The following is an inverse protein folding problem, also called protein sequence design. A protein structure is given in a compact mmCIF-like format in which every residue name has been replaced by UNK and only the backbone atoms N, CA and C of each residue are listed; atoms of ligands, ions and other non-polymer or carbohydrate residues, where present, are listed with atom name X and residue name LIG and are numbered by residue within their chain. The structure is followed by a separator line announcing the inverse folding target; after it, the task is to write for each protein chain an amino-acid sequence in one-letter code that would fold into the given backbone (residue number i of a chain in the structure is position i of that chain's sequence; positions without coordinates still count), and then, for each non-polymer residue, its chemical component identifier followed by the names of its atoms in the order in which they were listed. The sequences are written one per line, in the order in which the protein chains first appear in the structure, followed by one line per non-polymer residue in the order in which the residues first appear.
data_IF_474287117924
#
_entry.id   IF_474287117924
#
_cell.length_a   1.000
_cell.length_b   1.000
_cell.length_c   1.000
_cell.angle_alpha   90.00
_cell.angle_beta   90.00
_cell.angle_gamma   90.00
#
_symmetry.space_group_name_H-M   'P 1'
#
loop_
_entity.id
_entity.type
_entity.pdbx_description
1 polymer ?
#
# COMPACT_ATOMS: atom_id res chain seq x y z
N UNK A 1 21.26 29.49 -5.99
CA UNK A 1 21.55 29.09 -4.58
C UNK A 1 20.91 27.87 -4.26
N UNK A 2 20.62 26.86 -4.79
CA UNK A 2 19.56 25.69 -3.84
C UNK A 2 19.85 25.15 -2.82
N UNK A 3 19.54 25.62 -1.53
CA UNK A 3 19.56 25.03 -0.18
C UNK A 3 19.34 23.62 -0.31
N UNK A 4 20.43 22.93 -0.48
CA UNK A 4 19.65 21.05 -0.46
C UNK A 4 19.12 21.23 0.81
N UNK A 5 17.89 20.26 0.87
CA UNK A 5 16.80 19.54 2.03
C UNK A 5 18.00 18.95 2.72
N UNK A 6 17.91 18.59 3.90
CA UNK A 6 18.58 17.69 4.83
C UNK A 6 18.19 16.16 4.75
N UNK A 7 19.68 15.64 4.74
CA UNK A 7 19.50 14.15 4.56
C UNK A 7 19.36 13.77 5.80
N UNK A 8 17.98 13.00 6.18
CA UNK A 8 17.34 12.18 7.18
C UNK A 8 18.36 11.55 8.29
N UNK A 9 18.50 11.92 9.45
CA UNK A 9 19.56 11.06 10.02
C UNK A 9 19.11 9.57 10.43
N UNK A 10 19.72 8.62 10.08
CA UNK A 10 19.55 7.59 9.86
C UNK A 10 20.01 6.74 8.64
N UNK A 11 20.39 7.29 8.25
CA UNK A 11 20.95 6.40 7.10
C UNK A 11 22.24 6.17 7.26
N UNK A 12 23.34 4.77 7.87
CA UNK A 12 24.22 4.61 8.36
C UNK A 12 25.52 4.52 7.13
N UNK A 13 26.41 5.50 7.46
CA UNK A 13 27.41 6.07 6.55
C UNK A 13 28.23 4.78 5.85
N UNK A 14 28.08 3.78 6.21
CA UNK A 14 28.15 1.97 6.48
C UNK A 14 28.14 1.55 5.38
N UNK A 15 27.47 2.01 4.44
CA UNK A 15 27.04 1.49 3.29
C UNK A 15 28.39 1.88 2.08
N UNK A 16 29.18 2.71 2.50
CA UNK A 16 30.76 2.60 1.52
C UNK A 16 31.21 1.34 0.79
N UNK A 17 31.00 -0.01 1.65
CA UNK A 17 31.75 -0.75 1.38
C UNK A 17 31.07 -2.38 1.57
N UNK A 18 30.17 -2.01 0.92
CA UNK A 18 29.48 -3.35 0.22
C UNK A 18 30.52 -3.89 -1.08
N UNK A 19 31.31 -4.86 0.11
CA UNK A 19 32.45 -5.30 -1.00
C UNK A 19 31.64 -6.35 -1.71
N UNK A 20 32.14 -6.72 -3.30
CA UNK A 20 31.48 -7.65 -3.98
C UNK A 20 30.87 -8.95 -3.43
N UNK A 21 29.38 -8.58 -3.42
CA UNK A 21 28.17 -9.63 -2.96
C UNK A 21 28.97 -10.75 -3.72
N UNK A 22 28.78 -12.16 -3.25
CA UNK A 22 29.06 -13.70 -3.39
C UNK A 22 28.05 -13.60 -4.37
N UNK A 23 28.92 -14.83 -6.00
CA UNK A 23 27.54 -14.84 -6.82
C UNK A 23 26.55 -16.04 -6.29
N UNK A 24 25.50 -14.80 -6.24
CA UNK A 24 24.08 -15.52 -5.35
C UNK A 24 23.85 -14.32 -4.71
N UNK A 25 24.02 -13.74 -3.89
CA UNK A 25 22.92 -12.49 -3.13
C UNK A 25 23.17 -11.52 -3.53
N UNK A 26 22.37 -11.31 -5.14
CA UNK A 26 22.12 -10.24 -5.36
C UNK A 26 20.38 -9.88 -4.86
N UNK A 27 20.62 -8.43 -4.37
CA UNK A 27 18.99 -7.66 -4.64
C UNK A 27 18.37 -7.41 -5.51
N UNK A 28 16.87 -8.32 -5.47
CA UNK A 28 15.70 -8.30 -6.18
C UNK A 28 15.01 -7.55 -6.20
N UNK A 29 14.88 -6.44 -4.84
CA UNK A 29 13.82 -5.32 -4.69
C UNK A 29 14.00 -4.42 -3.69
N UNK A 30 13.76 -3.72 -3.46
CA UNK A 30 13.67 -2.58 -2.24
C UNK A 30 12.42 -2.48 -1.71
N UNK A 31 12.20 -3.10 -0.54
CA UNK A 31 10.46 -2.68 -0.21
C UNK A 31 10.88 -1.70 1.16
N UNK A 32 10.16 -1.00 0.44
CA UNK A 32 9.61 0.32 1.52
C UNK A 32 8.39 0.27 2.84
N UNK A 33 8.68 0.49 3.41
CA UNK A 33 7.21 0.07 4.41
C UNK A 33 7.05 1.40 5.30
N UNK A 34 6.23 2.41 4.52
CA UNK A 34 5.88 3.66 5.44
C UNK A 34 5.13 3.05 6.87
N UNK A 35 5.40 3.79 8.20
CA UNK A 35 4.94 3.40 9.12
C UNK A 35 4.43 4.53 10.01
N UNK A 36 3.03 3.93 10.42
CA UNK A 36 2.62 5.56 11.23
C UNK A 36 1.96 4.78 12.66
N UNK A 37 3.09 4.30 13.98
CA UNK A 37 1.88 4.02 14.87
C UNK A 37 1.81 3.00 14.47
N UNK A 38 2.32 1.61 13.74
CA UNK A 38 1.53 0.81 13.51
C UNK A 38 2.45 -1.09 14.34
N UNK A 39 2.93 -0.24 15.62
CA UNK A 39 3.40 -1.31 16.60
C UNK A 39 2.96 -3.08 16.65
N UNK A 40 1.05 -2.41 16.34
CA UNK A 40 0.25 -4.12 16.58
C UNK A 40 0.77 -4.60 15.11
N UNK A 41 1.29 -4.26 14.27
CA UNK A 41 1.23 -4.95 12.74
C UNK A 41 2.48 -5.29 12.24
N UNK A 42 3.18 -4.55 12.37
CA UNK A 42 4.61 -4.24 11.92
C UNK A 42 5.29 -5.64 11.93
N UNK A 43 5.17 -6.39 12.94
CA UNK A 43 6.07 -7.39 13.10
C UNK A 43 5.35 -8.62 12.27
N UNK A 44 4.00 -8.85 11.76
CA UNK A 44 3.15 -9.64 11.23
C UNK A 44 3.68 -9.12 9.60
N UNK A 45 3.14 -8.27 9.16
CA UNK A 45 4.03 -7.76 7.69
C UNK A 45 5.68 -8.13 7.64
N UNK A 46 6.66 -7.75 8.60
CA UNK A 46 7.81 -8.17 8.35
C UNK A 46 8.34 -10.08 7.96
N UNK A 47 7.09 -10.82 9.07
CA UNK A 47 7.46 -11.78 9.36
C UNK A 47 6.90 -12.43 7.97
N UNK A 48 5.81 -11.86 7.61
CA UNK A 48 5.13 -13.03 5.98
C UNK A 48 6.01 -12.21 4.75
N UNK A 49 6.38 -11.34 4.72
CA UNK A 49 7.80 -10.25 3.72
C UNK A 49 9.22 -11.80 3.87
N UNK A 50 9.34 -11.52 4.79
CA UNK A 50 10.58 -12.35 4.69
C UNK A 50 10.71 -13.77 4.85
N UNK A 51 9.71 -14.15 4.91
CA UNK A 51 9.67 -15.95 5.27
C UNK A 51 10.03 -16.64 4.38
N UNK A 52 9.99 -16.40 3.40
CA UNK A 52 11.28 -17.27 2.25
C UNK A 52 12.00 -16.58 1.43
N UNK A 53 12.12 -15.65 2.25
CA UNK A 53 12.95 -14.66 1.65
C UNK A 53 15.04 -15.63 2.11
N UNK A 54 15.49 -14.92 1.01
CA UNK A 54 17.11 -14.88 1.27
C UNK A 54 18.07 -14.04 1.74
N UNK A 55 19.20 -14.41 2.81
CA UNK A 55 19.57 -12.89 3.61
C UNK A 55 19.78 -12.05 2.50
N UNK A 56 19.85 -10.73 2.43
CA UNK A 56 20.68 -9.68 0.97
C UNK A 56 19.47 -10.22 -0.19
N UNK A 57 18.45 -10.83 -0.77
CA UNK A 57 17.06 -10.82 -2.05
C UNK A 57 16.10 -9.62 -1.39
N UNK A 58 15.87 -8.91 -0.47
CA UNK A 58 15.63 -8.20 -0.41
C UNK A 58 15.64 -6.81 0.39
N UNK A 59 15.68 -5.57 0.06
CA UNK A 59 16.34 -4.57 0.93
C UNK A 59 14.89 -4.15 1.67
N UNK A 60 15.04 -4.37 2.41
CA UNK A 60 13.63 -3.77 3.41
C UNK A 60 14.19 -2.44 4.31
N UNK A 61 13.34 -1.73 3.92
CA UNK A 61 13.33 -0.42 4.53
C UNK A 61 11.78 0.13 5.32
N UNK A 62 12.38 -0.02 6.72
CA UNK A 62 10.31 0.87 7.21
C UNK A 62 10.90 2.23 7.72
N UNK A 63 10.06 3.09 7.19
CA UNK A 63 10.03 4.23 7.11
C UNK A 63 9.12 5.32 8.81
N UNK A 64 9.12 4.55 9.63
CA UNK A 64 8.83 5.24 10.93
C UNK A 64 8.70 6.74 10.71
N UNK A 65 7.52 7.03 10.21
CA UNK A 65 6.79 8.29 9.90
C UNK A 65 7.10 9.38 11.05
N UNK A 66 7.11 9.96 12.75
CA UNK A 66 6.61 10.41 13.31
C UNK A 66 5.81 9.29 14.26
N UNK A 67 6.50 8.22 14.52
CA UNK A 67 5.61 6.92 14.97
C UNK A 67 5.85 7.27 16.78
N UNK A 68 4.90 6.97 17.64
CA UNK A 68 4.81 7.21 18.98
C UNK A 68 5.26 6.37 19.92
N UNK A 69 5.06 5.20 19.29
CA UNK A 69 4.93 3.48 19.94
C UNK A 69 6.16 2.81 19.58
N UNK A 70 5.79 1.74 19.35
CA UNK A 70 7.68 0.97 19.78
C UNK A 70 7.42 0.20 18.18
N UNK A 71 6.93 1.37 16.81
CA UNK A 71 6.95 0.50 15.59
C UNK A 71 8.36 0.17 15.16
N UNK A 72 9.24 1.32 15.50
CA UNK A 72 10.44 1.35 14.91
C UNK A 72 11.38 -0.07 15.65
N UNK A 73 11.12 -0.09 17.07
CA UNK A 73 11.88 -1.10 18.06
C UNK A 73 11.48 -2.00 17.37
N UNK A 74 10.31 -2.51 17.28
CA UNK A 74 9.72 -3.80 17.11
C UNK A 74 10.09 -4.15 15.29
N UNK A 75 10.45 -3.28 14.63
CA UNK A 75 10.69 -3.95 13.28
C UNK A 75 11.78 -4.09 13.06
N UNK A 76 13.01 -3.12 13.62
CA UNK A 76 14.21 -3.72 13.95
C UNK A 76 14.49 -5.30 14.77
N UNK A 77 13.92 -5.21 15.96
CA UNK A 77 13.86 -6.81 16.47
C UNK A 77 13.34 -8.12 15.65
N UNK A 78 12.31 -7.51 14.83
CA UNK A 78 11.70 -8.79 14.22
C UNK A 78 12.99 -9.13 13.16
N UNK A 79 13.06 -7.77 12.31
CA UNK A 79 14.57 -8.77 11.37
C UNK A 79 15.95 -9.21 11.79
N UNK A 80 16.11 -8.74 13.30
CA UNK A 80 17.13 -9.79 14.29
C UNK A 80 16.13 -11.28 14.24
N UNK A 81 15.33 -11.37 14.83
CA UNK A 81 14.53 -12.50 15.21
C UNK A 81 14.47 -13.77 13.76
N UNK A 82 14.65 -12.97 12.38
CA UNK A 82 14.39 -13.74 11.54
C UNK A 82 15.69 -13.90 10.81
N UNK A 83 16.58 -13.39 11.35
CA UNK A 83 17.84 -13.03 10.85
C UNK A 83 18.53 -12.61 9.31
N UNK A 84 17.33 -11.80 9.32
CA UNK A 84 17.37 -11.00 8.34
C UNK A 84 17.87 -9.15 8.54
N UNK A 85 18.34 -8.36 7.48
CA UNK A 85 18.71 -7.02 8.01
C UNK A 85 17.24 -6.30 7.43
N UNK A 86 16.69 -5.59 8.61
CA UNK A 86 15.58 -4.45 8.15
C UNK A 86 16.02 -3.49 8.39
N UNK A 87 16.67 -2.26 7.72
CA UNK A 87 16.77 -1.01 8.10
C UNK A 87 15.69 -0.18 8.52
N UNK A 88 15.53 0.82 9.52
CA UNK A 88 14.88 1.44 10.14
C UNK A 88 14.76 2.92 9.95
N UNK A 89 14.09 3.97 9.37
CA UNK A 89 14.47 5.55 9.02
C UNK A 89 13.33 6.33 9.93
N UNK A 90 13.81 6.52 11.25
CA UNK A 90 12.91 7.53 11.69
C UNK A 90 13.05 8.99 11.58
N UNK A 91 11.73 9.45 11.04
CA UNK A 91 11.46 10.69 10.62
C UNK A 91 10.78 11.51 11.61
N UNK A 92 11.00 12.67 11.94
CA UNK A 92 10.47 13.85 13.11
C UNK A 92 8.91 13.96 13.18
N UNK A 93 8.85 13.95 11.75
CA UNK A 93 7.46 14.66 11.33
C UNK A 93 6.70 13.41 10.67
N UNK A 94 5.34 13.44 10.69
CA UNK A 94 3.90 12.56 10.23
C UNK A 94 3.90 13.14 9.12
N UNK A 95 4.28 11.78 8.07
CA UNK A 95 3.57 12.39 6.68
C UNK A 95 4.40 10.95 5.74
N UNK A 96 3.20 10.12 5.08
CA UNK A 96 3.42 9.19 4.85
C UNK A 96 3.93 9.44 2.68
N UNK A 97 3.79 10.80 2.52
CA UNK A 97 4.37 10.89 1.36
C UNK A 97 5.70 11.40 1.60
N UNK A 98 6.12 12.21 2.46
CA UNK A 98 7.33 13.13 2.70
C UNK A 98 8.16 11.47 3.23
N UNK A 99 7.76 10.74 4.19
CA UNK A 99 8.69 9.69 4.26
C UNK A 99 8.80 8.72 2.91
N UNK A 100 7.90 8.64 2.14
CA UNK A 100 8.16 7.84 1.04
C UNK A 100 9.10 8.53 -0.21
N UNK A 101 8.89 9.87 -0.30
CA UNK A 101 10.10 10.85 -1.19
C UNK A 101 11.45 10.44 -0.67
N UNK A 102 11.80 10.41 0.87
CA UNK A 102 12.98 10.56 1.51
C UNK A 102 13.46 9.35 0.83
N UNK A 103 12.39 7.85 1.16
CA UNK A 103 13.05 6.30 0.87
C UNK A 103 13.17 6.27 -0.53
N UNK A 104 12.69 6.67 -1.11
CA UNK A 104 12.52 6.60 -2.86
C UNK A 104 13.72 7.17 -3.17
N UNK A 105 14.56 8.28 -2.61
CA UNK A 105 15.83 9.13 -2.89
C UNK A 105 16.66 8.29 -2.89
N UNK A 106 16.62 7.43 -1.79
CA UNK A 106 17.81 6.55 -1.42
C UNK A 106 17.94 5.26 -1.76
N UNK A 107 16.90 4.91 -2.99
CA UNK A 107 16.97 3.66 -3.33
C UNK A 107 18.52 3.24 -4.05
N UNK A 108 18.58 2.30 -4.29
CA UNK A 108 19.99 2.03 -5.04
C UNK A 108 19.67 0.46 -5.21
N UNK A 109 18.55 -0.19 -5.02
CA UNK A 109 17.93 -1.61 -5.56
C UNK A 109 17.07 -1.65 -6.27
N UNK A 110 16.55 -1.43 -7.27
CA UNK A 110 15.53 -1.53 -8.07
C UNK A 110 14.74 -3.28 -8.61
N UNK A 111 13.79 -3.08 -8.88
CA UNK A 111 12.80 -1.88 -8.81
C UNK A 111 12.05 -1.72 -7.29
N UNK A 112 11.13 -0.49 -7.20
CA UNK A 112 10.77 -0.42 -5.43
C UNK A 112 9.28 -1.02 -5.22
N UNK A 113 9.08 -1.80 -4.27
CA UNK A 113 7.79 -1.77 -3.93
C UNK A 113 7.21 -1.15 -2.74
N UNK A 114 6.14 -0.13 -2.43
CA UNK A 114 5.63 0.36 -1.27
C UNK A 114 4.65 -0.66 -0.87
N UNK A 115 4.95 -1.10 0.55
CA UNK A 115 4.09 -1.91 0.91
C UNK A 115 3.86 -1.42 2.12
N UNK A 116 2.16 -1.31 2.92
CA UNK A 116 1.40 -0.74 3.41
C UNK A 116 1.48 -1.75 4.85
N UNK A 117 2.08 -1.08 6.11
CA UNK A 117 2.45 -1.50 7.29
C UNK A 117 1.40 -2.67 7.79
N UNK A 118 0.17 -2.61 7.60
CA UNK A 118 -1.22 -3.06 7.59
C UNK A 118 -1.06 -4.31 6.76
N UNK A 119 -0.64 -4.48 5.58
CA UNK A 119 -0.78 -5.66 4.55
C UNK A 119 0.37 -6.77 4.85
N UNK A 120 -0.05 -8.06 4.14
CA UNK A 120 1.41 -8.96 4.34
C UNK A 120 1.15 -9.26 2.70
N UNK A 121 2.06 -9.33 2.23
CA UNK A 121 3.21 -9.55 0.81
C UNK A 121 4.06 -10.52 0.88
N UNK A 122 4.13 -11.76 0.60
CA UNK A 122 4.50 -13.24 1.10
C UNK A 122 5.98 -12.91 -0.15
N UNK A 123 7.12 -13.36 0.03
CA UNK A 123 7.91 -13.20 -0.40
C UNK A 123 8.07 -13.69 -2.19
N UNK A 124 7.48 -14.47 -2.16
CA UNK A 124 7.22 -15.27 -3.70
C UNK A 124 6.23 -13.85 -4.70
N UNK A 125 5.21 -13.53 -3.96
CA UNK A 125 4.41 -11.97 -4.56
C UNK A 125 5.58 -10.91 -4.64
N UNK A 126 6.69 -10.75 -3.81
CA UNK A 126 7.34 -9.31 -4.28
C UNK A 126 8.32 -9.98 -5.03
N UNK A 127 9.00 -11.35 -4.89
CA UNK A 127 9.68 -11.49 -6.50
C UNK A 127 9.12 -11.30 -7.86
N UNK A 128 7.54 -12.17 -7.59
CA UNK A 128 7.14 -12.24 -8.89
C UNK A 128 6.89 -10.06 -9.15
N UNK A 129 6.45 -9.70 -8.54
CA UNK A 129 6.74 -8.06 -8.85
C UNK A 129 7.61 -8.06 -9.68
N UNK A 130 9.40 -8.15 -8.72
CA UNK A 130 9.94 -7.70 -9.09
C UNK A 130 10.56 -8.23 -10.58
N UNK A 131 10.58 -9.59 -10.39
CA UNK A 131 10.69 -9.97 -12.03
C UNK A 131 9.77 -8.93 -12.89
N UNK A 132 8.75 -8.92 -13.04
CA UNK A 132 7.18 -8.13 -13.91
C UNK A 132 7.65 -6.79 -14.25
N UNK A 133 8.68 -6.58 -13.40
CA UNK A 133 9.28 -4.86 -13.68
C UNK A 133 10.39 -4.86 -14.08
N UNK A 134 11.42 -6.25 -14.38
CA UNK A 134 12.52 -5.93 -15.09
C UNK A 134 12.34 -5.50 -16.19
N UNK A 135 12.03 -4.50 -16.56
CA UNK A 135 11.94 -3.63 -18.12
C UNK A 135 12.92 -2.13 -18.31
N UNK A 136 13.24 -1.82 -19.09
CA UNK A 136 13.89 -0.35 -19.64
C UNK A 136 12.28 0.35 -19.53
N UNK A 137 11.45 -0.25 -20.09
CA UNK A 137 10.05 0.71 -20.15
C UNK A 137 9.55 1.33 -18.60
N UNK A 138 9.05 2.68 -18.66
CA UNK A 138 8.35 3.56 -17.10
C UNK A 138 7.07 2.18 -17.13
N UNK A 139 6.86 1.78 -16.32
CA UNK A 139 6.22 0.19 -15.38
C UNK A 139 6.01 0.36 -13.86
N UNK A 140 4.88 0.70 -13.53
CA UNK A 140 3.90 0.32 -12.33
C UNK A 140 3.27 -0.89 -12.59
N UNK A 141 3.36 -1.34 -10.98
CA UNK A 141 2.97 -2.77 -10.38
C UNK A 141 2.10 -3.13 -9.32
N UNK A 142 1.29 -3.94 -9.44
CA UNK A 142 1.21 -4.31 -8.08
C UNK A 142 0.34 -5.81 -8.14
N UNK A 143 -0.06 -6.84 -7.27
CA UNK A 143 -0.22 -7.88 -6.84
C UNK A 143 -2.39 -7.60 -7.05
N UNK A 144 -2.42 -9.40 -7.13
CA UNK A 144 -3.76 -9.56 -6.71
C UNK A 144 -3.83 -9.33 -5.61
N UNK A 145 -4.95 -9.24 -4.63
CA UNK A 145 -5.23 -9.32 -2.91
C UNK A 145 -6.48 -10.14 -2.70
N UNK A 146 -6.60 -10.61 -1.92
CA UNK A 146 -7.47 -10.95 -1.03
C UNK A 146 -7.72 -10.33 0.33
N UNK A 147 -9.03 -10.83 0.47
CA UNK A 147 -9.56 -9.56 1.85
C UNK A 147 -9.88 -10.46 2.64
N UNK A 148 -8.51 -10.55 4.14
CA UNK A 148 -8.88 -11.17 5.43
C UNK A 148 -10.15 -10.32 6.15
N UNK A 149 -11.38 -11.00 6.55
CA UNK A 149 -12.21 -10.49 6.93
C UNK A 149 -12.69 -11.61 8.06
N UNK A 150 -12.75 -12.77 8.28
CA UNK A 150 -13.26 -13.29 8.92
C UNK A 150 -13.64 -13.19 10.50
N UNK A 151 -12.54 -12.24 10.71
CA UNK A 151 -13.05 -11.13 12.33
C UNK A 151 -13.53 -10.33 12.30
N UNK A 152 -14.10 -9.92 11.14
CA UNK A 152 -14.97 -8.73 11.08
C UNK A 152 -16.70 -8.85 11.39
N UNK A 153 -17.54 -7.87 11.67
CA UNK A 153 -18.85 -8.03 11.44
C UNK A 153 -19.43 -8.52 10.09
N UNK A 154 -20.58 -9.22 10.49
CA UNK A 154 -21.28 -9.60 9.34
C UNK A 154 -21.14 -8.79 8.06
N UNK A 155 -21.70 -7.73 8.10
CA UNK A 155 -22.11 -6.71 7.40
C UNK A 155 -21.00 -6.29 6.63
N UNK A 156 -19.29 -6.45 7.25
CA UNK A 156 -18.48 -5.74 6.76
C UNK A 156 -18.04 -7.36 5.75
N UNK A 157 -18.11 -8.27 6.26
CA UNK A 157 -17.80 -9.54 5.51
C UNK A 157 -18.55 -9.55 4.34
N UNK A 158 -19.95 -9.29 4.07
CA UNK A 158 -21.09 -9.22 2.84
C UNK A 158 -20.57 -8.17 2.07
N UNK A 159 -20.17 -6.81 2.57
CA UNK A 159 -19.13 -5.62 1.88
C UNK A 159 -18.36 -6.56 0.80
N UNK A 160 -16.83 -6.97 1.59
CA UNK A 160 -15.93 -7.37 0.89
C UNK A 160 -16.13 -8.36 0.22
N UNK A 161 -17.11 -9.53 0.04
CA UNK A 161 -17.63 -10.28 -0.64
C UNK A 161 -17.89 -9.78 -2.12
N UNK A 162 -18.95 -8.84 -1.95
CA UNK A 162 -19.53 -7.89 -3.03
C UNK A 162 -18.14 -7.07 -3.87
N UNK A 163 -17.37 -6.56 -2.89
CA UNK A 163 -16.50 -5.45 -3.53
C UNK A 163 -15.42 -5.93 -4.24
N UNK A 164 -15.07 -7.13 -4.12
CA UNK A 164 -13.66 -8.23 -4.70
C UNK A 164 -14.33 -8.71 -5.43
N UNK A 165 -15.53 -8.81 -5.93
CA UNK A 165 -16.04 -9.98 -7.13
C UNK A 165 -16.46 -9.27 -8.50
N UNK A 166 -16.36 -7.37 -8.36
CA UNK A 166 -16.79 -6.39 -9.12
C UNK A 166 -15.53 -6.26 -10.07
N UNK A 167 -15.71 -5.98 -11.19
CA UNK A 167 -14.85 -6.35 -12.47
C UNK A 167 -13.60 -5.60 -12.25
N UNK A 168 -14.01 -3.88 -11.90
CA UNK A 168 -12.79 -3.12 -11.78
C UNK A 168 -12.18 -3.54 -10.58
N UNK A 169 -12.02 -4.15 -9.68
CA UNK A 169 -11.21 -4.28 -8.50
C UNK A 169 -10.70 -5.60 -8.76
N UNK A 170 -11.01 -6.34 -9.99
CA UNK A 170 -10.40 -8.23 -10.21
C UNK A 170 -9.14 -7.45 -11.41
N UNK A 171 -9.76 -6.38 -12.36
CA UNK A 171 -8.98 -6.22 -13.69
C UNK A 171 -7.81 -5.08 -13.70
N UNK A 172 -8.60 -4.02 -12.65
CA UNK A 172 -7.66 -2.87 -12.62
C UNK A 172 -6.53 -3.19 -11.33
N UNK A 173 -5.42 -2.51 -11.42
CA UNK A 173 -4.27 -2.31 -10.77
C UNK A 173 -4.96 -1.14 -9.62
N UNK A 174 -5.66 -1.99 -8.70
CA UNK A 174 -6.45 -1.02 -7.66
C UNK A 174 -5.53 -1.14 -6.42
N UNK A 175 -4.65 -0.13 -5.91
CA UNK A 175 -4.09 0.39 -5.09
C UNK A 175 -4.46 0.29 -3.86
N UNK A 176 -4.17 -0.51 -3.19
CA UNK A 176 -5.21 -2.11 -1.77
C UNK A 176 -3.57 -2.03 -0.75
N UNK A 177 -2.74 -0.86 -0.93
CA UNK A 177 -1.58 -0.93 0.16
C UNK A 177 -0.05 -1.45 -0.14
N UNK A 178 -0.04 -1.89 -1.69
CA UNK A 178 1.05 -2.48 -2.23
C UNK A 178 1.06 -1.88 -3.77
N UNK A 179 2.01 -1.29 -4.30
CA UNK A 179 2.22 -0.54 -5.58
C UNK A 179 3.51 -0.57 -5.63
N UNK A 180 4.30 -0.77 -6.82
CA UNK A 180 5.65 -1.34 -6.88
C UNK A 180 6.11 -0.34 -8.43
N UNK A 181 7.46 0.09 -8.63
CA UNK A 181 7.84 0.77 -9.66
C UNK A 181 9.38 0.33 -10.02
N UNK A 182 9.48 0.32 -11.26
CA UNK A 182 10.54 0.31 -11.68
C UNK A 182 10.95 2.06 -12.22
N UNK A 183 12.98 1.84 -11.88
CA UNK A 183 14.00 2.79 -12.33
C UNK A 183 13.25 4.00 -12.88
N UNK A 184 12.74 3.19 -14.14
CA UNK A 184 12.31 4.27 -15.34
C UNK A 184 10.82 5.06 -15.04
N UNK A 185 10.22 4.46 -14.34
CA UNK A 185 8.79 4.82 -13.97
C UNK A 185 9.35 5.51 -12.45
N UNK A 186 9.82 6.14 -11.73
CA UNK A 186 10.57 6.87 -10.97
C UNK A 186 10.92 7.54 -11.58
N UNK A 187 11.68 7.82 -12.40
CA UNK A 187 12.56 8.87 -13.06
C UNK A 187 11.31 9.51 -13.81
N UNK A 188 10.30 8.87 -14.59
CA UNK A 188 9.53 9.51 -15.26
C UNK A 188 8.34 10.51 -14.21
N UNK A 189 8.54 9.83 -13.09
CA UNK A 189 7.46 10.10 -12.09
C UNK A 189 7.61 11.40 -11.34
N UNK A 190 9.04 11.42 -11.89
CA UNK A 190 9.71 12.50 -10.26
C UNK A 190 9.16 12.79 -8.79
N UNK A 191 8.99 13.75 -8.43
CA UNK A 191 8.76 14.40 -6.95
C UNK A 191 7.24 13.68 -6.43
N UNK A 192 6.51 12.93 -5.99
CA UNK A 192 4.88 12.32 -5.43
C UNK A 192 4.85 13.71 -5.07
N UNK A 193 3.39 13.84 -5.60
CA UNK A 193 2.84 15.21 -5.22
C UNK A 193 2.01 14.78 -3.45
N UNK A 194 1.99 16.15 -3.07
CA UNK A 194 0.88 15.95 -1.41
C UNK A 194 -0.30 15.55 -1.82
N UNK A 195 0.02 14.14 -2.04
CA UNK A 195 -1.87 13.26 -2.28
C UNK A 195 -2.12 12.34 -0.90
N UNK A 196 -3.12 12.19 -0.48
CA UNK A 196 -3.51 11.54 0.46
C UNK A 196 -3.80 10.00 -0.19
N UNK A 197 -4.00 9.84 -1.58
CA UNK A 197 -4.55 8.42 -2.31
C UNK A 197 -3.07 8.58 -3.35
N UNK A 198 -1.64 8.01 -2.58
CA UNK A 198 -0.68 7.79 -3.60
C UNK A 198 -0.52 6.95 -3.91
N UNK A 199 -1.55 5.86 -4.24
CA UNK A 199 -0.97 4.46 -4.76
C UNK A 199 -1.91 4.79 -6.26
N UNK A 200 -3.05 5.51 -6.03
CA UNK A 200 -4.43 5.73 -6.69
C UNK A 200 -3.23 7.41 -7.80
N UNK A 201 -3.02 7.75 -7.53
CA UNK A 201 -1.81 8.72 -7.80
C UNK A 201 -0.94 7.63 -8.76
N UNK A 202 0.01 6.87 -8.32
CA UNK A 202 1.01 6.72 -9.09
C UNK A 202 -0.09 5.78 -10.48
N UNK A 203 -1.08 5.34 -10.08
CA UNK A 203 -1.51 4.04 -10.73
C UNK A 203 -2.22 5.11 -12.11
N UNK A 204 -2.53 6.21 -11.63
CA UNK A 204 -3.62 7.50 -12.67
C UNK A 204 -2.53 7.88 -13.56
N UNK A 205 -1.03 7.70 -13.42
CA UNK A 205 0.44 8.34 -14.07
C UNK A 205 0.33 7.97 -14.87
N UNK A 206 0.35 6.15 -15.09
CA UNK A 206 0.67 5.59 -16.10
C UNK A 206 -0.30 5.02 -16.80
N UNK A 207 -0.06 4.72 -18.66
CA UNK A 207 -1.09 4.20 -19.38
C UNK A 207 -1.13 2.72 -18.55
N UNK A 208 -2.57 2.22 -19.28
CA UNK A 208 -2.73 0.94 -18.80
C UNK A 208 -1.92 -0.42 -19.55
N UNK A 209 -1.37 -0.11 -20.44
CA UNK A 209 -0.30 -0.95 -21.37
C UNK A 209 1.24 -0.72 -20.68
N UNK A 210 0.86 -0.18 -19.25
CA UNK A 210 2.32 0.45 -18.60
C UNK A 210 2.31 -0.31 -17.21
N UNK A 211 1.15 -0.65 -17.04
CA UNK A 211 0.39 -1.00 -15.63
C UNK A 211 0.71 -2.59 -15.79
N UNK A 212 1.08 -3.45 -14.72
CA UNK A 212 1.63 -4.96 -14.52
C UNK A 212 0.55 -5.54 -13.35
N UNK A 213 -0.03 -6.36 -13.25
CA UNK A 213 -0.76 -7.12 -12.01
C UNK A 213 -0.06 -8.38 -12.27
N UNK A 214 0.38 -8.68 -11.34
CA UNK A 214 0.57 -10.35 -10.99
C UNK A 214 -0.45 -10.85 -10.28
N UNK A 215 -0.24 -12.53 -10.53
CA UNK A 215 -1.49 -13.48 -9.85
C UNK A 215 -1.33 -13.80 -8.89
N UNK A 216 -0.26 -13.85 -8.20
CA UNK A 216 0.79 -14.32 -6.86
C UNK A 216 -0.11 -13.17 -5.88
N UNK A 217 -1.25 -13.25 -4.87
CA UNK A 217 -1.93 -12.77 -3.78
C UNK A 217 -1.29 -12.01 -2.72
N UNK A 218 -1.27 -11.19 -2.23
CA UNK A 218 -1.66 -10.51 -1.26
C UNK A 218 -2.40 -10.51 -0.18
N UNK A 219 -2.48 -10.09 1.15
CA UNK A 219 -3.55 -9.91 2.32
C UNK A 219 -3.59 -8.54 2.62
N UNK A 220 -5.14 -8.18 2.44
CA UNK A 220 -5.39 -6.88 3.12
C UNK A 220 -6.12 -7.51 4.33
N UNK A 221 -5.81 -6.58 5.35
CA UNK A 221 -7.00 -6.79 6.95
C UNK A 221 -8.30 -5.86 6.39
N UNK A 222 -9.70 -6.98 6.67
CA UNK A 222 -10.96 -5.67 6.71
C UNK A 222 -10.18 -5.11 7.87
N UNK A 223 -11.67 -4.12 7.98
CA UNK A 223 -12.04 -3.44 9.28
C UNK A 223 -12.64 -4.44 9.96
N UNK A 224 -12.75 -4.54 11.30
CA UNK A 224 -13.53 -5.72 12.11
C UNK A 224 -15.09 -4.90 12.18
N UNK A 225 -14.94 -3.71 12.47
CA UNK A 225 -16.36 -2.85 12.90
C UNK A 225 -16.86 -1.61 11.43
N UNK A 226 -18.50 -1.65 10.78
CA UNK A 226 -18.52 -1.40 10.29
C UNK A 226 -18.64 0.21 9.88
N UNK A 227 -18.02 0.48 11.19
CA UNK A 227 -18.46 1.83 11.72
C UNK A 227 -16.95 2.49 11.00
N UNK A 228 -15.69 1.84 11.49
CA UNK A 228 -14.22 1.58 11.06
C UNK A 228 -14.07 1.17 9.37
N UNK A 229 -14.60 0.50 8.97
CA UNK A 229 -15.30 0.51 7.48
C UNK A 229 -15.71 1.62 6.65
N UNK A 230 -16.74 2.05 7.24
CA UNK A 230 -17.37 3.50 6.55
C UNK A 230 -16.23 4.93 6.74
N UNK A 231 -15.59 5.03 8.16
CA UNK A 231 -14.54 5.78 8.17
C UNK A 231 -13.43 5.38 7.45
N UNK A 232 -13.19 4.33 7.14
CA UNK A 232 -11.75 4.04 5.89
C UNK A 232 -12.23 4.51 4.42
N UNK A 233 -13.75 4.41 3.97
CA UNK A 233 -14.22 4.26 2.83
C UNK A 233 -14.47 6.05 2.92
N UNK A 234 -14.76 6.66 3.95
CA UNK A 234 -15.13 8.02 3.77
C UNK A 234 -13.70 8.91 3.41
N UNK A 235 -12.62 8.58 3.56
CA UNK A 235 -11.31 9.11 3.62
C UNK A 235 -10.94 8.79 2.08
N UNK A 236 -11.37 7.10 1.74
CA UNK A 236 -10.50 7.30 0.27
C UNK A 236 -11.37 7.70 -0.94
N UNK A 237 -12.55 7.87 -0.34
CA UNK A 237 -13.76 8.80 -1.57
C UNK A 237 -13.20 10.32 -1.36
N UNK A 238 -12.48 11.10 -0.30
CA UNK A 238 -12.04 12.53 -0.49
C UNK A 238 -11.12 12.47 -1.02
N UNK A 239 -9.76 11.63 -0.82
CA UNK A 239 -8.77 11.18 -1.60
C UNK A 239 -9.07 11.21 -2.98
N UNK A 240 -9.43 9.93 -3.23
CA UNK A 240 -10.04 10.11 -4.71
C UNK A 240 -10.51 11.78 -5.12
N UNK A 241 -11.40 12.05 -4.57
CA UNK A 241 -11.62 13.64 -5.13
C UNK A 241 -10.42 14.54 -5.10
N UNK A 242 -9.41 14.79 -4.52
CA UNK A 242 -8.46 15.20 -4.31
C UNK A 242 -7.79 14.76 -5.79
N UNK A 243 -7.51 13.57 -6.40
CA UNK A 243 -7.25 13.51 -6.95
C UNK A 243 -7.81 13.40 -8.72
N UNK A 244 -8.84 13.35 -8.15
CA UNK A 244 -9.94 14.12 -9.42
C UNK A 244 -9.64 15.55 -9.91
N UNK A 245 -9.46 16.35 -8.91
CA UNK A 245 -9.38 17.95 -8.75
C UNK A 245 -7.96 18.00 -9.96
N UNK A 246 -6.91 17.37 -9.76
CA UNK A 246 -5.49 17.72 -9.99
C UNK A 246 -5.20 16.80 -11.76
N UNK A 247 -6.06 15.38 -11.67
CA UNK A 247 -5.84 14.40 -13.01
C UNK A 247 -7.29 14.35 -13.60
N UNK A 248 -8.14 15.42 -13.43
CA UNK A 248 -9.27 14.76 -14.01
C UNK A 248 -10.43 13.69 -13.76
N UNK A 249 -11.27 13.21 -14.08
CA UNK A 249 -12.02 11.68 -13.98
C UNK A 249 -10.96 10.44 -13.99
N UNK A 250 -11.09 9.77 -12.99
CA UNK A 250 -10.57 8.41 -13.47
C UNK A 250 -11.35 7.83 -14.49
N UNK A 251 -11.03 7.36 -15.66
CA UNK A 251 -12.05 6.93 -17.22
C UNK A 251 -12.57 5.07 -16.78
N UNK A 252 -11.36 4.58 -15.76
CA UNK A 252 -11.33 3.37 -15.44
C UNK A 252 -12.68 3.21 -14.08
N UNK A 253 -12.74 4.23 -13.25
CA UNK A 253 -13.99 4.26 -12.35
C UNK A 253 -15.45 4.24 -12.56
N UNK A 254 -15.81 4.26 -14.10
CA UNK A 254 -17.13 4.65 -14.35
C UNK A 254 -18.12 3.31 -15.41
N UNK A 255 -17.17 2.10 -15.33
CA UNK A 255 -18.27 1.04 -15.80
C UNK A 255 -19.22 1.06 -15.08
N UNK A 256 -20.32 2.17 -15.14
CA UNK A 256 -21.68 1.54 -13.89
C UNK A 256 -22.59 0.32 -14.57
N UNK A 257 -22.75 -0.37 -14.35
CA UNK A 257 -23.30 -1.45 -14.43
C UNK A 257 -22.82 -2.68 -14.19
N UNK A 258 -21.70 -3.16 -13.63
CA UNK A 258 -21.04 -3.83 -12.76
C UNK A 258 -21.44 -4.78 -11.38
N UNK A 259 -22.27 -3.93 -10.53
CA UNK A 259 -22.76 -4.78 -9.29
C UNK A 259 -24.14 -5.24 -9.82
N UNK A 260 -25.24 -5.14 -10.69
CA UNK A 260 -26.55 -5.27 -11.51
C UNK A 260 -26.17 -6.60 -12.10
N UNK A 261 -24.80 -6.35 -13.03
CA UNK A 261 -24.83 -7.42 -13.78
C UNK A 261 -24.37 -8.77 -13.23
N UNK A 262 -23.20 -8.69 -11.84
CA UNK A 262 -22.63 -9.50 -11.35
C UNK A 262 -23.87 -10.52 -10.00
N UNK A 263 -25.28 -9.59 -9.96
CA UNK A 263 -25.92 -10.31 -9.20
C UNK A 263 -26.99 -10.82 -10.10
N UNK A 264 -27.03 -10.41 -11.82
CA UNK A 264 -27.78 -11.44 -12.18
C UNK A 264 -27.16 -12.52 -12.92
N UNK A 265 -25.30 -12.71 -12.88
CA UNK A 265 -24.62 -13.51 -13.46
C UNK A 265 -24.62 -14.52 -11.46
N UNK A 266 -25.53 -14.36 -10.50
CA UNK A 266 -24.89 -15.07 -9.50
C UNK A 266 -23.24 -14.76 -9.23
N UNK A 267 -22.71 -14.42 -9.73
CA UNK A 267 -21.32 -13.42 -8.62
C UNK A 267 -21.03 -12.67 -7.47
N UNK A 268 -22.37 -11.97 -7.72
CA UNK A 268 -22.87 -11.86 -6.36
C UNK A 268 -23.91 -11.62 -5.44
N UNK A 269 -24.27 -12.32 -4.22
CA UNK A 269 -25.10 -12.62 -4.14
C UNK A 269 -26.20 -11.34 -3.36
N UNK A 270 -27.26 -11.36 -4.01
CA UNK A 270 -28.26 -10.56 -3.15
C UNK A 270 -27.61 -9.34 -2.06
N UNK A 271 -27.97 -10.05 -0.53
CA UNK A 271 -27.50 -9.59 0.65
C UNK A 271 -26.26 -9.11 0.51
N UNK A 272 -25.04 -9.50 0.20
CA UNK A 272 -24.03 -9.00 -0.08
C UNK A 272 -23.70 -8.00 -1.11
N UNK A 273 -24.59 -7.65 -2.08
CA UNK A 273 -24.67 -6.54 -2.76
C UNK A 273 -25.31 -5.66 -2.06
N UNK A 274 -26.46 -5.59 -1.22
CA UNK A 274 -27.15 -4.79 -0.13
C UNK A 274 -26.43 -4.35 0.71
N UNK A 275 -25.59 -4.97 1.35
CA UNK A 275 -24.57 -4.36 2.23
C UNK A 275 -23.55 -3.38 1.47
N UNK A 276 -22.66 -3.76 0.19
CA UNK A 276 -22.28 -3.23 -0.27
C UNK A 276 -22.86 -1.70 -0.77
N UNK A 277 -24.06 -1.95 -0.95
CA UNK A 277 -25.02 -0.16 -1.06
C UNK A 277 -25.41 0.30 -0.22
N UNK A 278 -25.67 -0.15 0.86
CA UNK A 278 -25.71 0.49 2.36
C UNK A 278 -24.54 0.64 2.50
N UNK A 279 -23.27 0.20 2.62
CA UNK A 279 -22.15 0.52 3.49
C UNK A 279 -21.41 2.23 2.38
N UNK A 280 -21.93 2.11 1.08
CA UNK A 280 -20.99 2.82 0.03
C UNK A 280 -21.75 4.02 0.05
N UNK A 281 -23.33 4.30 0.13
CA UNK A 281 -23.91 5.04 0.84
C UNK A 281 -23.80 5.81 2.10
N UNK A 282 -23.60 4.90 3.48
CA UNK A 282 -23.32 5.75 4.23
C UNK A 282 -21.57 6.16 4.13
N UNK A 283 -21.05 5.81 3.76
CA UNK A 283 -19.53 6.15 3.45
C UNK A 283 -19.30 7.75 2.35
N UNK A 284 -20.12 7.71 1.53
CA UNK A 284 -20.80 8.93 0.76
C UNK A 284 -21.13 10.29 1.69
N UNK A 285 -21.92 9.70 2.55
CA UNK A 285 -22.79 10.80 3.52
C UNK A 285 -21.83 10.95 4.46
N UNK A 286 -20.98 10.06 5.08
CA UNK A 286 -19.92 10.80 5.92
C UNK A 286 -18.58 11.61 5.39
N UNK A 287 -18.20 10.88 4.12
CA UNK A 287 -17.15 11.78 3.32
C UNK A 287 -17.86 13.23 3.19
N UNK A 288 -18.97 13.42 2.49
CA UNK A 288 -19.32 14.79 2.91
C UNK A 288 -20.12 15.88 3.80
N UNK A 289 -20.03 15.09 5.01
CA UNK A 289 -20.72 15.66 6.47
C UNK A 289 -19.06 16.41 6.82
N UNK A 290 -18.23 15.30 7.10
CA UNK A 290 -16.04 15.75 7.29
C UNK A 290 -16.14 16.86 6.63
N UNK A 291 -16.28 16.98 4.94
CA UNK A 291 -15.71 17.94 4.27
C UNK A 291 -16.34 19.32 4.42
N UNK A 292 -18.02 19.37 5.10
CA UNK A 292 -18.56 20.34 5.22
C UNK A 292 -17.97 20.96 6.29
N UNK A 293 -17.59 20.29 7.39
CA UNK A 293 -17.11 20.65 8.62
C UNK A 293 -15.42 20.94 8.52
N UNK A 294 -15.06 20.67 7.88
CA UNK A 294 -13.20 21.01 7.45
C UNK A 294 -12.53 20.42 8.20
N UNK A 295 -13.42 19.14 8.44
CA UNK A 295 -12.55 18.08 9.52
C UNK A 295 -11.27 17.11 8.77
N UNK A 296 -10.00 17.81 8.75
CA UNK A 296 -8.78 16.91 7.90
C UNK A 296 -8.37 15.99 9.05
N UNK A 297 -8.84 15.34 10.06
CA UNK A 297 -8.18 14.94 10.85
C UNK A 297 -7.58 13.25 10.25
N UNK A 298 -6.19 12.95 10.57
CA UNK A 298 -6.45 11.41 9.73
C UNK A 298 -6.94 10.26 11.12
N UNK A 299 -8.15 9.83 10.73
CA UNK A 299 -8.51 9.00 11.16
C UNK A 299 -7.77 7.56 10.55
N UNK A 300 -6.95 6.77 11.64
CA UNK A 300 -6.30 5.60 11.26
C UNK A 300 -7.51 4.26 11.41
N UNK A 301 -7.37 3.61 11.02
CA UNK A 301 -8.26 2.41 11.42
C UNK A 301 -7.81 1.55 12.08
N UNK A 302 -8.15 1.51 13.45
CA UNK A 302 -7.25 0.48 14.55
C UNK A 302 -7.99 -0.37 14.63
N UNK A 303 -8.88 -0.85 14.21
CA UNK A 303 -9.94 -2.17 14.18
C UNK A 303 -8.93 -3.16 13.45
N UNK A 304 -8.56 -3.03 12.30
CA UNK A 304 -8.26 -3.97 11.48
C UNK A 304 -6.34 -4.05 11.68
N UNK A 305 -6.17 -3.97 13.04
CA UNK A 305 -4.57 -3.84 13.56
C UNK A 305 -4.87 -4.24 15.13
N UNK A 306 -6.15 -4.64 15.48
CA UNK A 306 -5.98 -5.75 16.57
C UNK A 306 -5.93 -6.95 16.35
N UNK A 307 -4.40 -7.90 16.95
CA UNK A 307 -4.23 -8.64 16.72
C UNK A 307 -5.44 -9.64 17.35
N UNK A 308 -5.82 -11.29 16.88
CA UNK A 308 -6.56 -12.12 17.30
C UNK A 308 -5.95 -12.53 18.38
#
# INVERSE_FOLDING_TARGET
MSAGEPVPVGWSDEREQVEATEPGNRCVATVLVPAYDEATVICRCLRVLLRDARPGELAVVVLSNGSTDDTAVLARRTGRELGMTVDVVELAQSGKVAALRAGLAAVTCWPVIVLDADCELPTPTARALAAALERDSPSVGSARFTVEASSSAPLVQCFYRAWTALPYVRENLVGSGVFALNRAAYDRLGALPDVTNDDGWVRRSFAPDERVLVDEPFVVHAARTTRALVARRARIINGNRQLAAQLGADPGRNRAGGLASCVRSGAIRPPDAAAFVVIAAASRWVAAVRRLRRDERWATDTTSRAVS
#
